data_IF_418627978611
#
_entry.id   IF_418627978611
#
_cell.length_a   1.000
_cell.length_b   1.000
_cell.length_c   1.000
_cell.angle_alpha   90.00
_cell.angle_beta   90.00
_cell.angle_gamma   90.00
#
_symmetry.space_group_name_H-M   'P 1'
#
loop_
_entity.id
_entity.type
_entity.pdbx_description
1 polymer ?
#
# COMPACT_ATOMS: atom_id res chain seq x y z
N UNK A 1 -26.27 15.22 -10.45
CA UNK A 1 -24.88 15.85 -10.35
C UNK A 1 -24.23 15.27 -9.57
N UNK A 2 -23.53 14.47 -9.35
CA UNK A 2 -22.28 13.85 -8.85
C UNK A 2 -20.92 13.33 -9.56
N UNK A 3 -20.35 14.67 -9.15
CA UNK A 3 -19.17 14.79 -9.85
C UNK A 3 -17.94 13.40 -8.60
N UNK A 4 -17.67 12.41 -9.21
CA UNK A 4 -16.65 11.32 -8.86
C UNK A 4 -15.39 12.15 -9.19
N UNK A 5 -14.84 12.88 -8.29
CA UNK A 5 -13.29 13.31 -9.06
C UNK A 5 -12.36 11.94 -8.49
N UNK A 6 -12.25 11.27 -8.67
CA UNK A 6 -11.03 9.91 -8.78
C UNK A 6 -9.89 10.68 -9.35
N UNK A 7 -9.16 11.33 -8.71
CA UNK A 7 -7.69 11.73 -9.16
C UNK A 7 -7.12 10.35 -9.95
N UNK A 8 -6.09 11.34 -10.86
CA UNK A 8 -5.33 10.51 -11.95
C UNK A 8 -4.24 10.26 -10.72
N UNK A 9 -4.09 9.35 -9.92
CA UNK A 9 -2.72 8.37 -9.11
C UNK A 9 -2.30 7.29 -9.54
N UNK A 10 -1.53 6.84 -9.67
CA UNK A 10 -0.58 5.59 -10.50
C UNK A 10 -1.38 4.59 -9.87
N UNK A 11 -2.46 3.71 -9.90
CA UNK A 11 -3.12 2.80 -8.86
C UNK A 11 -2.57 1.40 -8.81
N UNK A 12 -2.46 1.66 -7.33
CA UNK A 12 -2.03 0.63 -6.91
C UNK A 12 -3.01 -0.25 -7.16
N UNK A 13 -2.40 -2.30 -7.13
CA UNK A 13 -3.63 -2.75 -7.54
C UNK A 13 -4.47 -3.19 -5.92
N UNK A 14 -5.70 -3.70 -6.08
CA UNK A 14 -6.22 -3.74 -5.13
C UNK A 14 -5.75 -4.51 -3.81
N UNK A 15 -4.42 -5.79 -4.14
CA UNK A 15 -3.70 -6.33 -2.88
C UNK A 15 -3.16 -5.57 -2.63
N UNK A 16 -2.63 -4.58 -3.36
CA UNK A 16 -1.11 -3.47 -3.24
C UNK A 16 -1.51 -2.11 -2.31
N UNK A 17 -2.95 -2.29 -1.99
CA UNK A 17 -3.63 -0.98 -1.49
C UNK A 17 -4.13 -2.03 -0.23
N UNK A 18 -4.57 -2.87 -0.43
CA UNK A 18 -4.63 -3.54 0.90
C UNK A 18 -3.61 -3.53 1.63
N UNK A 19 -2.27 -4.48 1.40
CA UNK A 19 -1.28 -4.55 1.97
C UNK A 19 -1.08 -3.22 2.45
N UNK A 20 -0.88 -1.97 1.60
CA UNK A 20 -0.31 -0.70 1.92
C UNK A 20 -0.95 -0.12 3.53
N UNK A 21 -2.51 -0.69 3.53
CA UNK A 21 -3.99 -0.26 4.51
C UNK A 21 -3.16 -0.84 5.75
N UNK A 22 -2.96 -2.26 5.45
CA UNK A 22 -2.22 -2.98 7.19
C UNK A 22 -0.60 -2.29 7.23
N UNK A 23 0.15 -1.61 6.78
CA UNK A 23 1.08 -1.17 6.77
C UNK A 23 1.02 0.11 7.48
N UNK A 24 0.26 1.15 6.81
CA UNK A 24 -0.14 2.44 7.63
C UNK A 24 -0.65 2.58 8.77
N UNK A 25 -1.22 1.24 9.31
CA UNK A 25 -2.10 0.81 10.53
C UNK A 25 -0.87 0.49 11.37
N UNK A 26 0.23 0.46 11.40
CA UNK A 26 1.38 0.18 11.82
C UNK A 26 1.32 -1.22 11.86
N UNK A 27 1.23 -2.02 11.60
CA UNK A 27 1.52 -3.41 11.19
C UNK A 27 2.57 -3.66 10.40
N UNK A 28 3.52 -4.94 11.14
CA UNK A 28 4.64 -5.61 10.93
C UNK A 28 4.11 -6.36 9.24
N UNK A 29 5.29 -6.88 8.27
CA UNK A 29 5.18 -7.48 7.77
C UNK A 29 4.31 -8.82 7.62
N UNK A 30 4.97 -9.64 8.99
CA UNK A 30 4.14 -10.37 9.21
C UNK A 30 2.98 -10.35 9.58
N UNK A 31 2.57 -9.13 10.09
CA UNK A 31 1.03 -9.26 10.65
C UNK A 31 0.12 -9.30 9.33
N UNK A 32 0.64 -8.12 8.66
CA UNK A 32 0.05 -8.06 7.66
C UNK A 32 -0.29 -8.76 6.63
N UNK A 33 0.69 -9.93 6.20
CA UNK A 33 0.73 -11.36 5.69
C UNK A 33 -0.60 -12.01 6.68
N UNK A 34 -0.47 -12.17 7.80
CA UNK A 34 -1.27 -12.99 8.65
C UNK A 34 -2.59 -12.55 8.08
N UNK A 35 -3.00 -10.97 8.38
CA UNK A 35 -4.06 -10.50 8.19
C UNK A 35 -4.59 -11.00 6.13
N UNK A 36 -4.02 -10.95 5.86
CA UNK A 36 -4.03 -11.33 4.45
C UNK A 36 -4.39 -12.47 4.12
N UNK A 37 -3.98 -13.85 4.90
CA UNK A 37 -3.81 -15.09 4.72
C UNK A 37 -2.75 -15.12 3.64
N UNK A 38 -1.59 -14.53 3.33
CA UNK A 38 -0.28 -14.65 2.46
C UNK A 38 0.78 -14.51 3.12
N UNK A 39 1.69 -15.20 2.59
CA UNK A 39 2.98 -15.35 3.07
C UNK A 39 3.80 -13.89 3.05
N UNK A 40 4.93 -13.64 4.22
CA UNK A 40 5.31 -12.69 4.11
C UNK A 40 5.67 -12.32 2.42
N UNK A 41 6.65 -12.90 2.19
CA UNK A 41 7.01 -13.27 0.74
C UNK A 41 6.62 -12.21 0.20
N UNK A 42 4.92 -12.99 0.10
CA UNK A 42 4.00 -12.15 -0.94
C UNK A 42 3.74 -10.54 -0.50
N UNK A 43 3.89 -10.17 0.62
CA UNK A 43 3.92 -9.10 1.17
C UNK A 43 4.48 -8.20 0.74
N UNK A 44 5.81 -8.88 1.05
CA UNK A 44 7.29 -8.00 0.69
C UNK A 44 7.09 -7.50 -0.81
N UNK A 45 6.43 -8.18 -1.70
CA UNK A 45 6.64 -8.02 -3.27
C UNK A 45 5.83 -7.52 -3.55
N UNK A 46 4.61 -7.13 -3.00
CA UNK A 46 3.71 -5.93 -2.72
C UNK A 46 4.47 -4.81 -2.65
N UNK A 47 4.96 -4.52 -1.52
CA UNK A 47 5.47 -3.20 -1.09
C UNK A 47 6.82 -3.19 -2.04
N UNK A 48 7.49 -3.83 -2.67
CA UNK A 48 8.41 -3.70 -3.39
C UNK A 48 7.50 -3.39 -4.95
N UNK A 49 6.44 -3.60 -5.51
CA UNK A 49 6.05 -2.90 -6.63
C UNK A 49 5.32 -1.37 -6.37
N UNK A 50 5.03 -1.53 -5.42
CA UNK A 50 4.12 0.27 -4.29
C UNK A 50 5.33 0.68 -4.55
N UNK A 51 6.86 0.49 -3.78
CA UNK A 51 7.67 1.61 -4.20
C UNK A 51 7.95 1.73 -5.32
N UNK A 52 8.34 0.75 -6.39
CA UNK A 52 8.87 1.01 -8.01
C UNK A 52 7.19 1.77 -8.30
N UNK A 53 6.60 1.32 -8.08
CA UNK A 53 4.82 2.47 -9.02
C UNK A 53 4.96 4.23 -8.49
N UNK A 54 5.69 4.10 -7.04
CA UNK A 54 5.43 5.58 -6.62
C UNK A 54 6.89 6.32 -6.34
N UNK A 55 8.14 5.95 -7.29
CA UNK A 55 9.28 5.92 -7.15
C UNK A 55 9.64 6.54 -5.91
N UNK A 56 9.65 5.33 -4.57
CA UNK A 56 10.02 5.76 -3.29
C UNK A 56 10.72 4.63 -2.72
N UNK A 57 11.61 5.02 -1.84
CA UNK A 57 12.27 3.82 -1.43
C UNK A 57 12.71 3.55 0.21
N UNK A 58 11.73 4.66 0.86
CA UNK A 58 11.87 4.26 2.41
C UNK A 58 10.64 4.16 2.70
N UNK A 59 10.47 3.34 4.13
CA UNK A 59 9.34 3.00 4.50
C UNK A 59 8.36 4.35 5.25
N UNK A 60 9.26 5.33 5.70
CA UNK A 60 8.85 6.87 6.02
C UNK A 60 8.13 7.22 4.53
N UNK A 61 8.72 7.52 3.49
CA UNK A 61 8.00 7.82 2.33
C UNK A 61 6.20 6.71 1.93
N UNK A 62 7.13 5.53 2.24
CA UNK A 62 5.28 4.50 1.68
C UNK A 62 4.56 5.01 2.94
N UNK A 63 4.86 4.98 4.22
CA UNK A 63 3.47 6.06 5.16
C UNK A 63 3.14 6.98 4.50
N UNK A 64 4.03 7.78 4.26
CA UNK A 64 3.43 9.35 3.79
C UNK A 64 2.68 8.96 2.59
N UNK A 65 2.90 8.48 1.65
CA UNK A 65 2.22 7.83 0.46
C UNK A 65 0.64 7.06 0.81
N UNK A 66 0.51 6.73 2.06
CA UNK A 66 -0.28 5.98 2.36
C UNK A 66 -1.44 7.08 2.62
N UNK A 67 -0.81 7.96 3.99
CA UNK A 67 -1.59 9.03 4.19
C UNK A 67 -2.21 9.93 3.32
N UNK A 68 -1.56 10.34 2.06
CA UNK A 68 -1.82 10.92 1.16
C UNK A 68 -2.94 10.45 -0.01
N UNK A 69 -2.56 9.25 0.28
CA UNK A 69 -3.81 8.59 -0.16
C UNK A 69 -5.19 8.17 0.48
N UNK A 70 -5.17 8.38 1.63
CA UNK A 70 -6.52 8.38 2.52
C UNK A 70 -6.53 7.21 3.14
N UNK A 71 -5.39 6.08 3.31
CA UNK A 71 -5.41 4.93 3.21
C UNK A 71 -4.49 4.62 4.95
#
# INVERSE_FOLDING_TARGET
MSLTLAAPATALAPREQEALRHIAAGCTYVQAARSMGLSRHTVDAYLRRIRAKLGINTSAELMRAAFSMGL
#
